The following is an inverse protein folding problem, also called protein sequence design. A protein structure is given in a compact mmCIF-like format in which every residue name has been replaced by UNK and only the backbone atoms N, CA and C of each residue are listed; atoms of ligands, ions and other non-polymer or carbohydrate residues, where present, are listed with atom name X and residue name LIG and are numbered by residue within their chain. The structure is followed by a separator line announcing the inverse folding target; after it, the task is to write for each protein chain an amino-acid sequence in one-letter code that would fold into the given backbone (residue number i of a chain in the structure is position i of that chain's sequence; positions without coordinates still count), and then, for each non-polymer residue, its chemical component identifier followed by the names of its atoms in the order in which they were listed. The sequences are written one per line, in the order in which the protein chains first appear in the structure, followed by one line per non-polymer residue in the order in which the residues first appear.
data_IF_758647108596
#
_entry.id   IF_758647108596
#
_cell.length_a   1.000
_cell.length_b   1.000
_cell.length_c   1.000
_cell.angle_alpha   90.00
_cell.angle_beta   90.00
_cell.angle_gamma   90.00
#
_symmetry.space_group_name_H-M   'P 1'
#
loop_
_entity.id
_entity.type
_entity.pdbx_description
1 polymer ?
#
# COMPACT_ATOMS: atom_id res chain seq x y z
N UNK A 1 -8.98 -1.50 9.62
CA UNK A 1 -9.68 -0.05 11.05
C UNK A 1 -8.12 0.81 11.59
N UNK A 2 -7.32 0.14 11.75
CA UNK A 2 -6.28 0.83 12.79
C UNK A 2 -5.19 1.94 11.52
N UNK A 3 -4.98 1.72 10.31
CA UNK A 3 -4.32 2.21 9.39
C UNK A 3 -5.22 3.61 8.80
N UNK A 4 -6.78 3.33 9.28
CA UNK A 4 -7.64 4.66 8.95
C UNK A 4 -7.68 5.35 9.96
N UNK A 5 -7.50 5.04 11.46
CA UNK A 5 -7.52 5.77 12.59
C UNK A 5 -5.82 6.71 12.84
N UNK A 6 -5.09 6.20 12.29
CA UNK A 6 -3.86 6.41 12.46
C UNK A 6 -3.57 7.78 11.79
N UNK A 7 -4.21 7.58 10.18
CA UNK A 7 -4.37 8.74 9.57
C UNK A 7 -4.76 9.66 9.40
N UNK A 8 -5.88 9.38 10.45
CA UNK A 8 -6.59 10.66 11.28
C UNK A 8 -5.99 11.40 12.49
N UNK A 9 -5.14 10.16 13.31
CA UNK A 9 -4.62 11.30 14.27
C UNK A 9 -3.25 12.03 13.61
N UNK A 10 -2.65 11.13 12.71
CA UNK A 10 -1.47 11.82 12.11
C UNK A 10 -1.97 13.35 11.54
N UNK A 11 -2.95 13.00 10.36
CA UNK A 11 -2.99 14.86 10.04
C UNK A 11 -3.67 15.96 10.84
N UNK A 12 -4.59 15.47 12.16
CA UNK A 12 -4.68 16.21 12.84
C UNK A 12 -3.93 16.49 13.83
N UNK A 13 -2.56 15.62 14.00
CA UNK A 13 -1.71 16.33 14.90
C UNK A 13 -1.12 17.14 13.85
N UNK A 14 -0.47 17.17 12.56
CA UNK A 14 0.13 18.13 11.47
C UNK A 14 -0.23 19.48 11.82
N UNK A 15 -1.74 19.19 11.61
CA UNK A 15 -2.60 20.32 11.54
C UNK A 15 -2.39 21.07 12.70
N UNK A 16 -2.85 20.41 13.70
CA UNK A 16 -2.31 21.70 15.20
C UNK A 16 -1.22 21.85 15.42
N UNK A 17 -0.12 21.57 14.64
CA UNK A 17 1.22 21.86 14.87
C UNK A 17 1.24 22.90 14.25
N UNK A 18 1.01 23.09 12.96
CA UNK A 18 1.20 24.04 11.66
C UNK A 18 0.61 24.95 12.18
N UNK A 19 -0.57 24.99 12.81
CA UNK A 19 -1.80 26.32 13.43
C UNK A 19 -1.24 27.27 14.67
N UNK A 20 -0.44 26.21 15.75
CA UNK A 20 0.88 26.84 16.55
C UNK A 20 1.80 27.57 16.39
N UNK A 21 2.87 26.51 15.15
CA UNK A 21 3.56 27.25 14.73
C UNK A 21 2.66 29.15 13.56
N UNK A 22 2.01 28.88 13.08
CA UNK A 22 1.56 30.08 13.02
C UNK A 22 1.24 30.72 13.82
N UNK A 23 0.81 30.59 14.44
CA UNK A 23 -0.30 31.94 15.53
C UNK A 23 1.24 32.38 16.18
N UNK A 24 2.36 31.59 16.75
CA UNK A 24 3.57 32.03 17.27
C UNK A 24 4.41 32.98 16.15
N UNK A 25 4.42 32.88 15.24
CA UNK A 25 4.90 33.46 13.77
C UNK A 25 3.93 34.44 13.71
N UNK A 26 2.79 34.86 13.84
CA UNK A 26 2.05 36.17 13.64
C UNK A 26 2.19 36.74 15.22
N UNK A 27 2.25 36.24 16.52
CA UNK A 27 2.91 37.06 17.54
C UNK A 27 4.02 37.77 17.47
N UNK A 28 5.52 37.03 16.77
CA UNK A 28 6.37 37.32 16.70
C UNK A 28 6.51 38.56 16.09
N UNK A 29 5.91 38.58 14.36
CA UNK A 29 5.72 40.16 13.96
C UNK A 29 4.92 40.97 14.29
N UNK A 30 4.15 40.65 15.05
CA UNK A 30 2.78 41.62 15.85
C UNK A 30 3.90 42.50 16.81
N UNK A 31 4.49 41.47 17.71
CA UNK A 31 5.36 41.81 18.93
C UNK A 31 6.70 43.01 18.26
N UNK A 32 7.70 41.84 17.12
CA UNK A 32 8.58 43.14 16.66
C UNK A 32 7.68 44.79 15.73
N UNK A 33 6.38 44.70 15.42
CA UNK A 33 6.10 45.93 14.88
C UNK A 33 5.77 46.69 15.97
N UNK A 34 5.33 46.56 17.25
CA UNK A 34 4.65 46.89 18.64
C UNK A 34 6.11 47.35 19.35
N UNK A 35 7.18 46.87 19.49
CA UNK A 35 8.29 47.36 19.53
C UNK A 35 9.19 48.51 18.79
N UNK A 36 9.07 48.57 18.14
CA UNK A 36 9.53 49.41 16.81
C UNK A 36 8.88 50.63 16.54
N UNK A 37 7.49 50.72 17.28
CA UNK A 37 6.50 51.99 16.86
C UNK A 37 5.91 52.74 18.06
N UNK A 38 6.31 51.59 19.03
CA UNK A 38 5.54 52.00 20.76
C UNK A 38 6.49 53.48 21.14
N UNK A 39 6.98 54.23 20.62
CA UNK A 39 7.49 55.81 21.01
C UNK A 39 6.51 56.98 20.46
N UNK A 40 5.75 56.07 19.25
CA UNK A 40 4.45 57.37 18.30
C UNK A 40 3.32 56.92 18.80
N UNK A 41 2.91 57.49 19.62
CA UNK A 41 1.19 56.95 19.15
C UNK A 41 0.06 57.10 18.23
N UNK A 42 0.53 57.87 17.31
CA UNK A 42 -0.44 58.07 16.30
C UNK A 42 -0.08 56.62 15.81
N UNK A 43 1.08 56.24 15.39
CA UNK A 43 1.92 55.04 14.27
C UNK A 43 1.06 54.08 15.06
N UNK A 44 1.53 54.01 16.26
CA UNK A 44 0.71 52.69 17.18
C UNK A 44 -0.66 52.52 16.96
N UNK A 45 -1.88 53.73 16.94
CA UNK A 45 -3.42 53.18 16.56
C UNK A 45 -3.20 52.87 15.41
N UNK A 46 -2.98 53.66 14.90
CA UNK A 46 -2.59 53.06 12.75
C UNK A 46 -2.15 51.77 12.70
N UNK A 47 -0.92 51.51 13.32
CA UNK A 47 -0.60 49.66 12.99
C UNK A 47 -1.19 48.75 13.66
N UNK A 48 -2.00 49.25 14.52
CA UNK A 48 -2.96 47.91 15.68
C UNK A 48 -4.32 47.77 15.41
N UNK A 49 -4.89 48.84 14.46
CA UNK A 49 -6.49 48.72 14.25
C UNK A 49 -6.23 47.91 12.65
N UNK A 50 -5.07 48.46 11.71
CA UNK A 50 -5.02 47.89 10.46
C UNK A 50 -4.51 46.09 11.27
N UNK A 51 -3.58 45.69 11.90
CA UNK A 51 -3.49 44.37 12.29
C UNK A 51 -4.75 43.49 12.71
N UNK A 52 -5.73 44.28 13.37
CA UNK A 52 -6.67 43.83 14.30
C UNK A 52 -8.40 43.73 13.28
N UNK A 53 -7.80 45.05 12.26
CA UNK A 53 -9.15 44.75 11.15
C UNK A 53 -8.92 43.75 10.30
N UNK A 54 -7.54 43.28 10.10
CA UNK A 54 -7.28 41.79 8.93
C UNK A 54 -7.33 40.30 9.69
N UNK A 55 -7.32 40.93 11.05
CA UNK A 55 -7.72 39.51 12.01
C UNK A 55 -9.46 39.17 11.73
N UNK A 56 -9.71 40.16 11.65
CA UNK A 56 -11.07 40.27 12.24
C UNK A 56 -11.20 39.31 10.75
N UNK A 57 -11.41 40.18 9.61
CA UNK A 57 -11.46 39.96 8.44
C UNK A 57 -11.35 38.33 8.22
N UNK A 58 -9.97 37.63 8.40
CA UNK A 58 -9.92 36.16 8.08
C UNK A 58 -10.63 35.35 8.77
N UNK A 59 -11.11 35.74 10.45
CA UNK A 59 -11.77 34.99 10.81
C UNK A 59 -13.64 34.80 10.02
N UNK A 60 -13.90 35.80 9.84
CA UNK A 60 -15.25 35.85 9.10
C UNK A 60 -14.98 34.94 8.02
N UNK A 61 -13.80 35.31 6.79
CA UNK A 61 -13.81 34.17 5.89
C UNK A 61 -13.86 32.76 5.82
N UNK A 62 -12.82 32.42 6.87
CA UNK A 62 -12.42 30.85 7.63
C UNK A 62 -14.27 30.61 8.22
N UNK A 63 -14.96 31.49 8.62
CA UNK A 63 -16.51 30.84 9.66
C UNK A 63 -16.79 30.93 8.73
N UNK A 64 -17.06 31.75 7.23
CA UNK A 64 -18.44 31.95 6.28
C UNK A 64 -18.16 30.54 5.18
N UNK A 65 -16.55 30.54 5.00
CA UNK A 65 -16.56 28.84 4.36
C UNK A 65 -16.48 27.46 5.27
N UNK A 66 -16.54 27.44 6.19
CA UNK A 66 -16.87 26.12 7.56
C UNK A 66 -18.45 26.72 7.18
N UNK A 67 -19.23 27.55 7.53
CA UNK A 67 -20.56 27.13 7.16
C UNK A 67 -21.38 26.83 5.96
N UNK A 68 -20.46 27.67 4.80
CA UNK A 68 -20.87 26.67 3.90
C UNK A 68 -20.68 25.64 2.97
N UNK A 69 -19.15 24.88 3.94
CA UNK A 69 -19.33 23.52 3.50
C UNK A 69 -20.17 22.88 4.48
N UNK A 70 -20.14 23.06 5.67
CA UNK A 70 -21.67 22.35 6.10
C UNK A 70 -22.50 22.55 5.34
N UNK A 71 -23.27 23.71 4.89
CA UNK A 71 -24.45 23.59 4.26
C UNK A 71 -24.54 22.39 2.74
N UNK A 72 -23.32 23.03 1.97
CA UNK A 72 -23.20 22.02 1.06
C UNK A 72 -23.22 20.43 1.57
N UNK A 73 -22.59 19.92 2.70
CA UNK A 73 -22.86 18.92 3.34
C UNK A 73 -24.15 18.45 3.72
N UNK A 74 -25.16 19.40 3.91
CA UNK A 74 -26.27 18.92 4.24
C UNK A 74 -27.23 18.84 3.33
N UNK A 75 -26.86 19.67 2.32
CA UNK A 75 -27.67 19.30 0.71
C UNK A 75 -27.47 18.47 0.10
N UNK A 76 -26.58 17.55 0.56
CA UNK A 76 -25.77 16.21 -0.17
C UNK A 76 -27.26 14.96 0.02
N UNK A 77 -28.10 14.85 -0.80
CA UNK A 77 -28.89 13.92 -0.06
C UNK A 77 -28.75 12.70 -0.13
N UNK A 78 -28.65 12.09 1.60
CA UNK A 78 -28.40 10.88 1.84
C UNK A 78 -29.36 9.73 1.28
N UNK A 79 -28.32 9.06 0.90
CA UNK A 79 -29.37 7.83 0.21
C UNK A 79 -30.14 6.96 1.48
N UNK A 80 -31.32 7.22 0.50
CA UNK A 80 -32.40 6.73 1.50
C UNK A 80 -32.64 5.23 1.22
N UNK A 81 -32.57 4.35 1.84
CA UNK A 81 -32.71 2.77 1.20
C UNK A 81 -34.13 3.22 2.40
N UNK A 82 -35.38 2.36 1.65
CA UNK A 82 -36.39 2.19 2.66
C UNK A 82 -36.19 1.06 3.17
N UNK A 83 -35.76 1.14 4.38
CA UNK A 83 -35.64 -0.27 5.74
C UNK A 83 -37.04 -0.25 6.08
N UNK A 84 -37.98 0.63 6.51
CA UNK A 84 -38.94 1.05 7.34
C UNK A 84 -40.54 0.52 6.67
N UNK A 85 -41.41 -0.19 7.27
CA UNK A 85 -42.42 -1.00 6.52
C UNK A 85 -43.22 0.77 6.33
N UNK A 86 -42.84 1.71 7.45
CA UNK A 86 -44.02 3.13 6.78
C UNK A 86 -43.24 3.87 5.87
N UNK A 87 -42.29 3.63 5.30
CA UNK A 87 -41.54 4.50 4.37
C UNK A 87 -42.23 4.15 2.50
N UNK A 88 -42.94 3.09 2.77
CA UNK A 88 -43.53 2.01 1.12
C UNK A 88 -44.54 1.84 1.34
N UNK A 89 -45.59 1.65 0.29
CA UNK A 89 -46.94 0.49 0.40
C UNK A 89 -46.24 -0.70 0.84
N UNK A 90 -47.37 -1.24 1.36
CA UNK A 90 -47.24 -2.83 1.96
C UNK A 90 -46.80 -3.81 1.29
N UNK A 91 -47.15 -3.47 0.15
CA UNK A 91 -47.05 -4.91 -1.54
C UNK A 91 -45.63 -4.10 -1.69
N UNK A 92 -45.01 -2.97 -2.03
CA UNK A 92 -43.64 -2.77 -2.67
C UNK A 92 -42.68 -2.93 -1.39
N UNK A 93 -43.09 -2.94 0.13
CA UNK A 93 -41.62 -3.37 1.21
C UNK A 93 -41.87 -5.22 1.01
N UNK A 94 -43.21 -5.75 1.11
CA UNK A 94 -42.61 -6.87 0.95
C UNK A 94 -42.00 -7.40 -0.37
N UNK A 95 -42.16 -6.93 -1.59
CA UNK A 95 -41.72 -6.89 -2.91
C UNK A 95 -39.91 -7.02 -2.47
N UNK A 96 -39.10 -5.84 -1.94
CA UNK A 96 -38.14 -5.29 -1.45
C UNK A 96 -37.33 -7.00 -0.55
N UNK A 97 -38.06 -6.91 0.54
CA UNK A 97 -37.46 -7.76 1.17
C UNK A 97 -37.59 -9.14 0.64
N UNK A 98 -38.32 -9.63 0.15
CA UNK A 98 -38.12 -10.92 -0.67
C UNK A 98 -37.12 -10.38 -1.30
N UNK A 99 -36.77 -10.15 -2.34
CA UNK A 99 -35.29 -9.60 -3.08
C UNK A 99 -34.53 -9.57 -2.71
N UNK A 100 -34.91 -9.06 -1.51
CA UNK A 100 -33.11 -8.91 -0.35
C UNK A 100 -32.99 -10.06 0.41
N UNK A 101 -33.99 -10.89 0.57
CA UNK A 101 -33.61 -12.04 1.49
C UNK A 101 -33.38 -13.22 0.36
N UNK A 102 -33.37 -13.24 -1.16
CA UNK A 102 -32.83 -13.50 -2.31
C UNK A 102 -32.01 -13.64 -2.69
N UNK A 103 -31.67 -12.37 -3.01
CA UNK A 103 -30.19 -11.96 -3.02
C UNK A 103 -29.28 -12.45 -2.39
N UNK A 104 -29.54 -12.08 -0.69
CA UNK A 104 -28.83 -12.52 0.54
C UNK A 104 -28.73 -14.06 0.24
N UNK A 105 -29.67 -14.76 0.12
CA UNK A 105 -29.42 -16.38 -0.15
C UNK A 105 -28.19 -16.34 -1.21
N UNK A 106 -28.78 -16.09 -2.73
CA UNK A 106 -27.87 -16.45 -3.77
C UNK A 106 -26.19 -15.95 -3.27
N UNK A 107 -26.04 -14.95 -2.58
CA UNK A 107 -24.81 -14.15 -2.14
C UNK A 107 -24.20 -15.37 -0.86
N UNK A 108 -24.92 -15.98 -0.04
CA UNK A 108 -24.89 -16.93 0.97
C UNK A 108 -24.18 -18.20 -0.37
N UNK A 109 -25.07 -18.77 -0.90
CA UNK A 109 -24.57 -20.03 -1.64
C UNK A 109 -23.50 -19.69 -2.85
N UNK A 110 -23.31 -18.42 -3.10
CA UNK A 110 -22.05 -17.83 -3.90
C UNK A 110 -20.65 -18.11 -2.94
N UNK A 111 -20.87 -18.16 -1.99
CA UNK A 111 -19.40 -18.08 -1.31
C UNK A 111 -18.94 -19.21 -1.58
N UNK A 112 -17.42 -19.01 -2.00
CA UNK A 112 -17.08 -20.06 -2.53
C UNK A 112 -16.45 -21.21 -1.37
N UNK A 113 -16.50 -22.39 -1.37
CA UNK A 113 -16.30 -23.44 -0.59
C UNK A 113 -14.86 -23.54 -0.49
N UNK A 114 -14.41 -23.86 0.51
CA UNK A 114 -13.14 -24.51 0.70
C UNK A 114 -12.34 -25.26 -0.29
N UNK A 115 -13.17 -26.54 -0.56
CA UNK A 115 -13.17 -27.41 -1.61
C UNK A 115 -13.14 -26.75 -3.21
N UNK A 116 -13.89 -25.67 -3.41
CA UNK A 116 -13.75 -25.06 -4.69
C UNK A 116 -12.51 -24.03 -4.77
N UNK A 117 -11.99 -23.64 -4.04
CA UNK A 117 -10.77 -23.04 -3.91
C UNK A 117 -9.44 -23.63 -4.76
N UNK A 118 -9.44 -23.47 -6.34
CA UNK A 118 -8.97 -24.14 -6.82
C UNK A 118 -7.04 -23.98 -6.15
N UNK A 119 -6.76 -25.50 -5.97
CA UNK A 119 -5.27 -25.51 -5.30
C UNK A 119 -4.15 -24.65 -6.13
N UNK A 120 -4.20 -23.75 -7.10
CA UNK A 120 -3.27 -23.11 -8.02
C UNK A 120 -3.21 -21.59 -8.03
N UNK A 121 -1.39 -21.40 -7.23
CA UNK A 121 -1.30 -20.17 -6.96
C UNK A 121 -1.24 -19.70 -5.70
N UNK A 122 -1.87 -19.85 -5.04
CA UNK A 122 -1.97 -20.06 -3.39
C UNK A 122 -1.88 -21.02 -2.61
N UNK A 123 -1.09 -20.94 -1.48
CA UNK A 123 -1.40 -22.40 -0.46
C UNK A 123 -2.65 -23.00 0.30
N UNK A 124 -2.49 -24.08 0.41
CA UNK A 124 -3.62 -24.58 0.78
C UNK A 124 -3.89 -23.69 2.25
N UNK A 125 -5.38 -23.67 2.99
CA UNK A 125 -5.73 -23.02 4.35
C UNK A 125 -5.44 -24.44 5.19
N UNK A 126 -4.66 -23.90 6.12
CA UNK A 126 -4.31 -24.91 7.00
C UNK A 126 -2.78 -25.90 6.29
N UNK A 127 -2.32 -25.17 5.49
CA UNK A 127 -1.25 -25.49 5.50
C UNK A 127 0.20 -25.05 5.36
N UNK A 128 0.94 -25.09 5.75
CA UNK A 128 2.73 -24.71 6.05
C UNK A 128 2.58 -23.42 5.20
N UNK A 129 2.48 -23.23 4.06
CA UNK A 129 2.56 -22.60 3.10
C UNK A 129 1.05 -21.90 2.43
N UNK A 130 0.10 -21.54 3.52
CA UNK A 130 -1.33 -20.80 3.65
C UNK A 130 -1.12 -19.49 3.41
N UNK A 131 0.01 -18.69 3.43
CA UNK A 131 0.17 -17.28 3.32
C UNK A 131 1.12 -16.79 1.84
N UNK A 132 1.55 -18.02 1.24
CA UNK A 132 2.68 -17.94 0.66
C UNK A 132 2.00 -17.97 -1.37
N UNK A 133 1.89 -17.15 -2.10
CA UNK A 133 1.04 -16.99 -3.12
C UNK A 133 2.82 -17.61 -4.14
N UNK A 134 2.80 -19.11 -4.63
CA UNK A 134 3.84 -19.74 -5.26
C UNK A 134 4.76 -19.24 -5.92
N UNK A 135 3.99 -18.19 -7.05
CA UNK A 135 4.59 -17.52 -8.34
C UNK A 135 5.47 -16.42 -7.77
N UNK A 136 4.84 -15.51 -7.02
CA UNK A 136 5.73 -14.70 -6.32
C UNK A 136 6.93 -14.85 -5.80
N UNK A 137 6.69 -15.97 -4.86
CA UNK A 137 7.93 -16.25 -3.69
C UNK A 137 8.77 -17.07 -4.89
N UNK A 138 8.46 -17.65 -5.75
CA UNK A 138 9.08 -18.24 -6.78
C UNK A 138 10.03 -17.08 -7.79
N UNK A 139 9.67 -16.27 -8.25
CA UNK A 139 9.99 -14.42 -8.77
C UNK A 139 10.89 -14.17 -7.91
N UNK A 140 11.20 -14.35 -6.71
CA UNK A 140 11.66 -13.71 -5.61
C UNK A 140 13.15 -14.39 -5.76
N UNK A 141 13.09 -15.49 -5.52
CA UNK A 141 14.75 -16.50 -5.48
C UNK A 141 14.97 -15.91 -6.51
N UNK A 142 15.09 -15.48 -7.54
CA UNK A 142 16.40 -15.05 -7.93
C UNK A 142 16.94 -13.74 -7.93
N UNK A 143 16.04 -13.09 -6.68
CA UNK A 143 17.31 -11.60 -5.72
C UNK A 143 17.70 -12.42 -5.14
N UNK A 144 16.62 -13.58 -4.32
CA UNK A 144 18.16 -13.81 -2.94
C UNK A 144 19.22 -14.22 -4.10
N UNK A 145 19.35 -15.20 -5.51
CA UNK A 145 20.58 -15.74 -5.78
C UNK A 145 21.81 -14.11 -6.12
N UNK A 146 20.66 -13.19 -6.85
CA UNK A 146 22.06 -12.06 -7.12
C UNK A 146 22.60 -11.37 -5.45
N UNK A 147 21.67 -11.42 -4.60
CA UNK A 147 22.18 -11.24 -3.43
C UNK A 147 23.13 -11.82 -2.66
N UNK A 148 23.14 -13.11 -2.25
CA UNK A 148 23.61 -13.85 -2.30
C UNK A 148 25.27 -13.80 -2.62
N UNK A 149 25.42 -13.88 -4.52
CA UNK A 149 26.22 -13.92 -5.37
C UNK A 149 27.13 -12.68 -4.85
N UNK A 150 25.95 -11.33 -5.03
CA UNK A 150 26.99 -10.50 -4.23
C UNK A 150 27.70 -10.24 -3.21
N UNK A 151 27.12 -11.10 -2.40
CA UNK A 151 27.81 -11.53 -0.70
C UNK A 151 29.08 -12.30 -0.73
N UNK A 152 29.31 -13.14 -1.91
CA UNK A 152 30.30 -13.70 -2.18
C UNK A 152 31.67 -12.91 -3.04
N UNK A 153 31.35 -12.11 -3.65
CA UNK A 153 32.08 -11.26 -4.35
C UNK A 153 31.59 -9.99 -4.84
N UNK A 154 31.24 -8.70 -4.88
CA UNK A 154 30.92 -7.21 -5.09
C UNK A 154 31.21 -7.41 -7.26
N UNK A 155 32.20 -7.78 -7.67
CA UNK A 155 32.39 -8.23 -8.96
C UNK A 155 30.96 -9.43 -9.20
N UNK A 156 30.34 -9.94 -8.48
CA UNK A 156 29.32 -10.81 -9.05
C UNK A 156 27.49 -10.03 -9.23
N UNK A 157 27.87 -8.83 -8.20
CA UNK A 157 26.31 -8.03 -8.92
C UNK A 157 26.45 -7.98 -10.31
N UNK A 158 25.06 -8.22 -10.70
CA UNK A 158 24.32 -7.93 -12.21
C UNK A 158 23.91 -6.03 -12.13
N UNK A 159 24.47 -6.08 -13.48
CA UNK A 159 23.99 -4.83 -13.88
C UNK A 159 22.95 -4.94 -14.84
N UNK A 160 21.67 -4.01 -14.32
CA UNK A 160 20.28 -3.46 -14.42
C UNK A 160 19.79 -3.74 -15.72
N UNK A 161 20.52 -3.55 -17.15
CA UNK A 161 20.17 -4.10 -18.37
C UNK A 161 20.16 -5.14 -18.45
N UNK A 162 21.30 -6.22 -17.82
CA UNK A 162 21.39 -7.24 -18.14
C UNK A 162 20.41 -8.79 -17.25
N UNK A 163 19.68 -9.61 -18.36
CA UNK A 163 18.86 -10.81 -18.28
C UNK A 163 19.16 -11.37 -16.84
N UNK A 164 17.83 -11.93 -16.56
CA UNK A 164 18.39 -13.01 -15.34
C UNK A 164 19.14 -14.15 -16.10
N UNK A 165 18.55 -14.83 -17.16
CA UNK A 165 19.53 -15.73 -18.33
C UNK A 165 20.97 -15.32 -18.40
N UNK A 166 21.15 -14.01 -19.31
CA UNK A 166 23.05 -13.87 -19.17
C UNK A 166 23.56 -13.72 -17.89
N UNK A 167 22.91 -13.24 -16.71
CA UNK A 167 23.18 -13.13 -15.63
C UNK A 167 23.64 -14.79 -15.12
N UNK A 168 22.85 -15.65 -15.20
CA UNK A 168 23.00 -17.20 -14.86
C UNK A 168 24.34 -17.48 -15.14
N UNK A 169 24.50 -17.32 -16.77
CA UNK A 169 25.30 -17.84 -18.20
C UNK A 169 26.75 -17.44 -17.72
N UNK A 170 27.01 -16.13 -16.80
CA UNK A 170 27.82 -15.13 -16.49
C UNK A 170 28.45 -16.08 -15.39
N UNK A 171 27.59 -16.31 -14.37
CA UNK A 171 27.69 -17.01 -12.87
C UNK A 171 28.11 -18.67 -13.17
N UNK A 172 28.03 -19.08 -14.70
CA UNK A 172 28.72 -20.73 -14.95
C UNK A 172 29.39 -20.64 -15.29
N UNK A 173 29.55 -19.17 -16.37
CA UNK A 173 31.46 -19.21 -16.94
C UNK A 173 32.54 -18.91 -15.76
N UNK A 174 32.27 -18.65 -14.69
CA UNK A 174 33.07 -18.48 -13.78
C UNK A 174 33.13 -19.72 -12.64
N UNK A 175 32.28 -20.91 -12.52
CA UNK A 175 32.54 -21.88 -12.44
C UNK A 175 32.04 -21.85 -11.19
N UNK A 176 31.14 -20.81 -11.05
CA UNK A 176 30.43 -20.81 -9.62
C UNK A 176 29.09 -21.51 -9.30
N UNK A 177 28.56 -21.45 -10.45
CA UNK A 177 27.22 -22.49 -10.62
C UNK A 177 27.47 -23.52 -11.10
N UNK A 178 26.45 -24.82 -10.49
CA UNK A 178 26.99 -26.13 -11.90
C UNK A 178 25.43 -25.64 -12.99
N UNK A 179 26.17 -26.27 -13.74
CA UNK A 179 25.43 -25.71 -14.97
C UNK A 179 23.96 -26.39 -15.28
N UNK A 180 24.23 -27.76 -15.30
CA UNK A 180 22.64 -28.59 -15.23
C UNK A 180 21.62 -27.68 -14.45
N UNK A 181 21.82 -27.97 -13.16
CA UNK A 181 20.94 -27.18 -11.87
C UNK A 181 20.67 -25.69 -12.49
N UNK A 182 21.55 -24.88 -12.80
CA UNK A 182 21.51 -23.23 -13.47
C UNK A 182 20.46 -22.91 -14.45
N UNK A 183 20.91 -24.08 -15.76
CA UNK A 183 19.92 -24.07 -16.41
C UNK A 183 18.19 -24.66 -16.68
N UNK A 184 18.03 -25.52 -15.99
CA UNK A 184 16.87 -25.93 -15.61
C UNK A 184 16.35 -24.79 -14.26
N UNK A 185 16.99 -24.24 -13.42
CA UNK A 185 16.51 -23.42 -12.53
C UNK A 185 15.98 -22.05 -13.79
N UNK A 186 16.53 -21.69 -14.23
CA UNK A 186 16.24 -20.26 -15.46
C UNK A 186 15.05 -20.95 -16.50
N UNK A 187 15.24 -21.60 -17.05
CA UNK A 187 14.03 -22.08 -17.88
C UNK A 187 12.69 -22.06 -16.96
N UNK A 188 12.91 -22.58 -15.66
CA UNK A 188 11.11 -22.87 -15.33
C UNK A 188 11.64 -21.57 -14.62
N UNK A 189 11.92 -20.17 -14.32
CA UNK A 189 12.22 -19.13 -13.74
C UNK A 189 11.45 -18.83 -14.99
N UNK A 190 11.77 -17.98 -15.99
CA UNK A 190 11.44 -17.48 -16.82
C UNK A 190 9.95 -18.04 -17.60
N UNK A 191 9.61 -19.44 -17.72
CA UNK A 191 8.30 -19.68 -17.57
C UNK A 191 7.68 -19.40 -16.52
N UNK A 192 7.91 -18.96 -15.85
CA UNK A 192 7.18 -18.72 -14.44
C UNK A 192 6.77 -17.05 -14.86
N UNK A 193 7.94 -16.51 -14.55
CA UNK A 193 7.97 -14.53 -14.99
C UNK A 193 7.28 -14.44 -15.56
N UNK A 194 7.21 -14.96 -17.28
CA UNK A 194 6.13 -14.87 -18.00
C UNK A 194 5.24 -15.42 -18.54
N UNK A 195 4.48 -16.44 -17.84
CA UNK A 195 3.78 -17.45 -18.57
C UNK A 195 2.40 -16.77 -17.32
N UNK A 196 1.42 -16.94 -18.55
CA UNK A 196 0.47 -16.74 -17.92
C UNK A 196 -0.17 -17.63 -16.66
N UNK A 197 0.29 -19.04 -16.75
CA UNK A 197 -0.28 -20.41 -15.73
C UNK A 197 0.09 -20.01 -14.39
N UNK A 198 -0.58 -20.32 -13.56
CA UNK A 198 -0.37 -20.16 -11.77
C UNK A 198 0.05 -22.03 -11.50
N UNK A 199 1.25 -21.99 -10.62
CA UNK A 199 1.52 -22.83 -10.09
C UNK A 199 0.69 -23.70 -9.09
N UNK A 200 1.60 -25.44 -8.90
CA UNK A 200 0.19 -25.96 -8.40
C UNK A 200 1.69 -26.19 -6.91
N UNK A 201 0.68 -26.59 -5.61
CA UNK A 201 2.00 -26.46 -4.58
C UNK A 201 2.72 -27.46 -5.05
N UNK A 202 2.79 -28.89 -5.36
CA UNK A 202 3.65 -29.45 -6.23
C UNK A 202 5.03 -29.31 -6.97
N UNK A 203 4.18 -28.37 -8.18
CA UNK A 203 5.52 -27.60 -8.97
C UNK A 203 6.08 -26.74 -8.68
N UNK A 204 5.61 -25.92 -6.96
CA UNK A 204 6.34 -24.87 -6.00
C UNK A 204 7.31 -25.76 -5.31
N UNK A 205 6.64 -26.62 -4.85
CA UNK A 205 8.30 -27.37 -4.01
C UNK A 205 9.06 -27.90 -5.19
N UNK A 206 8.87 -28.51 -6.06
CA UNK A 206 9.75 -28.87 -6.91
C UNK A 206 10.89 -27.70 -7.50
N UNK A 207 10.35 -26.62 -7.86
CA UNK A 207 10.86 -25.72 -7.92
C UNK A 207 11.90 -24.74 -7.23
N UNK A 208 11.42 -25.33 -5.93
CA UNK A 208 12.10 -24.78 -4.60
C UNK A 208 13.52 -25.86 -4.51
N UNK A 209 13.55 -27.10 -4.17
CA UNK A 209 14.52 -28.08 -4.23
C UNK A 209 15.27 -27.59 -5.71
N UNK A 210 14.99 -27.53 -6.49
CA UNK A 210 15.93 -27.26 -7.66
C UNK A 210 16.77 -25.97 -7.41
N UNK A 211 16.08 -24.92 -6.33
CA UNK A 211 17.00 -23.13 -6.46
C UNK A 211 17.53 -23.71 -4.47
N UNK A 212 17.30 -24.72 -4.24
CA UNK A 212 18.10 -24.67 -2.90
C UNK A 212 19.25 -26.14 -3.62
N UNK A 213 19.21 -26.32 -4.71
CA UNK A 213 20.28 -27.30 -5.01
C UNK A 213 21.38 -26.12 -6.17
N UNK A 214 20.58 -24.95 -6.17
CA UNK A 214 21.62 -24.21 -6.89
C UNK A 214 21.86 -23.14 -6.17
N UNK A 215 21.41 -22.99 -4.74
CA UNK A 215 21.49 -21.98 -3.85
C UNK A 215 23.00 -22.48 -2.97
N UNK A 216 22.76 -23.88 -2.82
CA UNK A 216 24.11 -25.01 -2.00
C UNK A 216 25.39 -25.23 -2.96
N UNK A 217 25.48 -24.70 -4.44
CA UNK A 217 26.27 -24.92 -5.32
C UNK A 217 27.14 -23.38 -4.93
N UNK A 218 26.29 -22.41 -5.11
CA UNK A 218 27.06 -21.09 -5.20
C UNK A 218 27.72 -20.49 -3.69
N UNK A 219 26.88 -21.45 -1.97
CA UNK A 219 27.80 -21.31 -0.97
C UNK A 219 28.91 -22.31 -1.46
N UNK A 220 29.07 -23.43 -1.69
CA UNK A 220 30.06 -24.15 -1.28
C UNK A 220 30.42 -24.78 -2.84
N UNK A 221 31.17 -23.84 -4.16
CA UNK A 221 31.59 -23.88 -5.17
C UNK A 221 32.19 -25.70 -4.77
N UNK A 222 32.34 -26.94 -5.65
CA UNK A 222 32.63 -28.11 -5.78
C UNK A 222 34.16 -27.32 -5.98
N UNK A 223 35.30 -27.80 -5.34
CA UNK A 223 36.99 -27.16 -5.24
C UNK A 223 36.51 -28.19 -7.06
N UNK A 224 37.65 -27.78 -8.26
CA UNK A 224 38.64 -28.71 -8.99
C UNK A 224 39.16 -29.75 -8.67
N UNK A 225 39.05 -30.87 -8.69
CA UNK A 225 40.23 -32.16 -8.23
C UNK A 225 40.79 -32.37 -9.72
#
# INVERSE_FOLDING_TARGET
MFDKIYKTIFAVSTRLVSFLIAIGLLGLCGLDIFLRIYKNKYVLIGAGSSVCLLGVGALLIISSRKLSIRSALQDTPKLYVPINPSDVPKRVYRLIQADLSKVANISLEAKPRPEDALDLGWGKIGSQLETIHYKTAAIQTFELLEKAATEISPFYRRDPSVSARRYIEMLIAETVLRKDVAHYYIDRYEQLRFGPRQMSEAEYKEFMKVFALLFRSLRYPELPG
#
